data_IF_339389231795
#
_entry.id   IF_339389231795
#
_cell.length_a   1.000
_cell.length_b   1.000
_cell.length_c   1.000
_cell.angle_alpha   90.00
_cell.angle_beta   90.00
_cell.angle_gamma   90.00
#
_symmetry.space_group_name_H-M   'P 1'
#
loop_
_entity.id
_entity.type
_entity.pdbx_description
1 polymer ?
#
# COMPACT_ATOMS: atom_id res chain seq x y z
N UNK A 1 -6.80 -13.83 12.28
CA UNK A 1 -8.45 -13.35 11.83
C UNK A 1 -9.06 -12.56 13.08
N UNK A 2 -8.54 -11.26 13.81
CA UNK A 2 -8.95 -10.87 14.95
C UNK A 2 -8.96 -9.65 15.24
N UNK A 3 -7.22 -9.37 15.01
CA UNK A 3 -6.63 -8.03 15.38
C UNK A 3 -6.78 -6.69 14.56
N UNK A 4 -7.46 -6.80 13.58
CA UNK A 4 -7.40 -5.59 12.54
C UNK A 4 -9.36 -5.10 12.93
N UNK A 5 -10.13 -5.53 13.17
CA UNK A 5 -11.67 -5.46 13.13
C UNK A 5 -11.27 -4.58 14.70
N UNK A 6 -10.88 -4.88 15.67
CA UNK A 6 -11.04 -4.78 17.22
C UNK A 6 -10.08 -3.22 16.67
N UNK A 7 -9.04 -2.24 15.72
CA UNK A 7 -8.74 -1.55 15.69
C UNK A 7 -9.17 -0.64 15.30
N UNK A 8 -9.99 -1.57 13.92
CA UNK A 8 -11.11 0.22 13.16
C UNK A 8 -11.82 1.00 14.38
N UNK A 9 -12.04 0.15 15.38
CA UNK A 9 -13.11 0.97 16.34
C UNK A 9 -12.55 1.77 17.47
N UNK A 10 -11.12 1.96 17.79
CA UNK A 10 -10.25 3.13 18.76
C UNK A 10 -10.74 4.51 17.74
N UNK A 11 -11.17 5.23 19.24
CA UNK A 11 -11.02 6.27 18.86
C UNK A 11 -9.71 7.59 17.56
N UNK A 12 -8.56 6.20 18.49
CA UNK A 12 -7.47 7.56 17.46
C UNK A 12 -7.90 6.61 15.84
N UNK A 13 -8.33 5.66 15.65
CA UNK A 13 -7.98 5.15 13.97
C UNK A 13 -9.49 6.02 13.56
N UNK A 14 -10.24 6.77 13.97
CA UNK A 14 -12.00 7.09 13.51
C UNK A 14 -11.11 8.33 13.25
N UNK A 15 -10.35 9.20 14.42
CA UNK A 15 -10.00 10.37 13.64
C UNK A 15 -8.57 10.39 13.17
N UNK A 16 -7.58 10.15 12.86
CA UNK A 16 -6.24 9.59 12.12
C UNK A 16 -5.94 8.73 11.12
N UNK A 17 -7.36 7.57 11.11
CA UNK A 17 -7.01 6.40 10.56
C UNK A 17 -6.83 6.30 9.06
N UNK A 18 -6.25 5.50 8.12
CA UNK A 18 -6.05 5.80 7.01
C UNK A 18 -6.17 3.89 6.14
N UNK A 19 -6.67 3.47 5.43
CA UNK A 19 -6.71 2.24 5.00
C UNK A 19 -6.12 2.17 4.01
N UNK A 20 -4.95 1.61 3.70
CA UNK A 20 -4.06 1.62 2.53
C UNK A 20 -4.28 0.07 1.72
N UNK A 21 -4.70 -0.11 0.72
CA UNK A 21 -4.89 -1.13 -0.14
C UNK A 21 -3.66 -1.54 -1.46
N UNK A 22 -2.83 -2.46 -0.69
CA UNK A 22 -1.29 -2.99 -1.36
C UNK A 22 -1.96 -4.25 -2.17
N UNK A 23 -1.96 -4.04 -3.51
CA UNK A 23 -2.14 -4.71 -4.42
C UNK A 23 -0.98 -5.48 -5.61
N UNK A 24 -0.85 -7.00 -5.63
CA UNK A 24 0.20 -7.25 -6.80
C UNK A 24 -0.37 -7.88 -8.10
N UNK A 25 -0.14 -7.47 -9.15
CA UNK A 25 -0.89 -8.32 -10.47
C UNK A 25 0.52 -9.00 -11.08
N UNK A 26 -0.02 -10.35 -10.92
CA UNK A 26 1.21 -11.10 -12.17
C UNK A 26 1.10 -10.79 -13.29
N UNK A 27 2.12 -10.50 -13.93
CA UNK A 27 2.21 -10.61 -15.27
C UNK A 27 2.28 -11.64 -16.38
N UNK A 28 2.29 -12.60 -15.65
CA UNK A 28 1.85 -14.31 -16.88
C UNK A 28 0.48 -14.91 -16.54
N UNK A 29 -0.34 -14.90 -15.29
CA UNK A 29 -1.13 -14.86 -15.08
C UNK A 29 -2.65 -13.75 -14.73
N UNK A 30 -2.29 -12.62 -15.02
CA UNK A 30 -2.89 -11.62 -14.91
C UNK A 30 -3.83 -11.48 -13.29
N UNK A 31 -3.61 -12.46 -12.45
CA UNK A 31 -4.17 -12.83 -11.24
C UNK A 31 -4.15 -11.54 -10.32
N UNK A 32 -4.68 -11.00 -9.37
CA UNK A 32 -4.30 -9.77 -8.67
C UNK A 32 -4.85 -10.16 -6.93
N UNK A 33 -3.42 -9.96 -6.18
CA UNK A 33 -4.11 -10.17 -5.32
C UNK A 33 -4.06 -8.80 -4.12
N UNK A 34 -4.73 -8.33 -3.80
CA UNK A 34 -4.63 -6.97 -2.96
C UNK A 34 -5.17 -7.59 -1.13
N UNK A 35 -4.60 -6.59 -0.47
CA UNK A 35 -4.18 -6.84 0.90
C UNK A 35 -4.64 -5.33 1.27
N UNK A 36 -5.60 -5.30 2.84
CA UNK A 36 -5.90 -4.06 3.17
C UNK A 36 -4.90 -3.76 4.56
N UNK A 37 -4.64 -2.62 4.57
CA UNK A 37 -3.84 -2.30 5.98
C UNK A 37 -4.38 -1.13 6.73
N UNK A 38 -3.81 -0.87 8.14
CA UNK A 38 -4.60 0.11 8.37
C UNK A 38 -3.42 1.05 9.24
N UNK A 39 -3.49 2.45 9.05
CA UNK A 39 -1.92 3.19 9.32
C UNK A 39 -3.01 4.41 10.39
N UNK A 40 -2.45 5.09 11.54
CA UNK A 40 -2.67 6.22 12.03
C UNK A 40 -1.35 7.28 11.55
N UNK A 41 -0.42 6.62 10.97
CA UNK A 41 0.27 7.94 10.49
C UNK A 41 0.67 6.97 9.03
N UNK A 42 0.50 8.28 7.84
CA UNK A 42 1.26 7.82 6.66
C UNK A 42 2.46 8.52 6.40
N UNK A 43 3.40 7.35 6.71
CA UNK A 43 4.98 7.57 6.21
C UNK A 43 4.77 7.80 4.39
N UNK A 44 5.70 9.09 4.36
CA UNK A 44 5.81 8.89 3.09
C UNK A 44 7.79 9.36 2.67
N UNK A 45 8.06 8.51 1.71
CA UNK A 45 9.54 9.46 1.24
C UNK A 45 9.42 10.57 0.53
N UNK A 46 10.57 11.36 0.59
CA UNK A 46 10.12 12.72 0.24
C UNK A 46 11.68 12.94 -0.80
N UNK A 47 12.93 11.88 -0.52
CA UNK A 47 14.06 12.45 -0.80
C UNK A 47 14.34 12.71 -2.39
N UNK A 48 12.83 12.00 -3.40
CA UNK A 48 13.04 12.82 -4.91
C UNK A 48 11.80 13.31 -5.04
N UNK A 49 11.19 13.98 -4.28
CA UNK A 49 10.36 14.93 -4.53
C UNK A 49 10.54 15.96 -4.36
N UNK A 50 9.80 16.98 -4.98
CA UNK A 50 10.18 18.52 -4.82
C UNK A 50 9.11 19.06 -3.45
N UNK A 51 7.63 18.01 -4.41
CA UNK A 51 6.13 19.08 -3.50
C UNK A 51 5.53 17.31 -3.03
N UNK A 52 4.64 17.60 -1.57
CA UNK A 52 4.02 16.56 -1.41
C UNK A 52 2.89 15.85 -2.43
N UNK A 53 2.33 16.42 -3.08
CA UNK A 53 1.91 15.83 -4.48
C UNK A 53 2.75 14.61 -5.07
N UNK A 54 3.89 15.25 -5.27
CA UNK A 54 4.61 14.30 -6.30
C UNK A 54 4.95 13.20 -5.01
N UNK A 55 5.47 13.35 -4.07
CA UNK A 55 5.09 12.51 -3.19
C UNK A 55 4.28 11.14 -2.75
N UNK A 56 3.29 12.05 -2.92
CA UNK A 56 1.85 11.15 -2.23
C UNK A 56 1.19 10.34 -3.79
N UNK A 57 1.56 11.13 -5.37
CA UNK A 57 1.25 10.46 -6.37
C UNK A 57 2.60 9.46 -6.64
N UNK A 58 4.06 9.55 -5.88
CA UNK A 58 5.01 8.66 -6.23
C UNK A 58 4.92 7.40 -5.41
N UNK A 59 4.08 7.53 -4.03
CA UNK A 59 3.39 6.87 -3.08
C UNK A 59 2.73 5.81 -3.65
N UNK A 60 1.91 6.30 -4.71
CA UNK A 60 0.66 5.71 -5.14
C UNK A 60 1.70 5.05 -6.55
N UNK A 61 1.86 5.22 -7.41
CA UNK A 61 2.72 4.48 -8.35
C UNK A 61 2.84 3.02 -8.62
N UNK A 62 2.87 2.69 -9.53
CA UNK A 62 3.14 1.16 -9.89
C UNK A 62 4.60 1.04 -9.76
N UNK A 63 5.09 0.09 -9.29
CA UNK A 63 6.51 -0.41 -9.07
C UNK A 63 6.25 -2.55 -9.53
N UNK A 64 7.55 -2.41 -10.52
CA UNK A 64 7.83 -3.58 -10.93
C UNK A 64 8.60 -4.28 -9.96
N UNK A 65 8.26 -5.34 -9.67
CA UNK A 65 8.68 -6.17 -8.70
C UNK A 65 10.17 -7.61 -9.68
N UNK A 66 10.85 -7.13 -9.95
CA UNK A 66 11.74 -7.33 -10.98
C UNK A 66 12.78 -8.12 -10.41
N UNK A 67 13.82 -8.62 -11.31
CA UNK A 67 15.53 -9.05 -11.04
C UNK A 67 15.22 -9.67 -9.40
N UNK A 68 16.02 -9.81 -8.15
CA UNK A 68 15.84 -10.70 -7.31
C UNK A 68 14.74 -9.95 -6.65
N UNK A 69 13.74 -9.04 -6.53
CA UNK A 69 12.76 -8.88 -6.00
C UNK A 69 11.50 -9.65 -6.81
N UNK A 70 11.30 -10.15 -7.64
CA UNK A 70 10.44 -10.93 -8.28
C UNK A 70 9.62 -11.76 -7.25
N UNK A 71 8.01 -11.46 -6.85
CA UNK A 71 6.95 -11.99 -6.55
C UNK A 71 6.95 -13.49 -6.73
N UNK A 72 6.51 -14.50 -5.94
CA UNK A 72 6.00 -15.66 -6.06
C UNK A 72 4.47 -15.83 -5.80
N UNK A 73 4.33 -16.43 -7.18
CA UNK A 73 2.97 -16.11 -7.33
C UNK A 73 2.42 -17.71 -7.23
N UNK A 74 1.58 -17.87 -6.46
CA UNK A 74 1.11 -18.76 -5.89
C UNK A 74 0.65 -19.79 -7.34
N UNK A 75 -0.46 -18.74 -8.24
CA UNK A 75 -1.77 -19.80 -9.26
C UNK A 75 -0.19 -20.38 -10.30
N UNK A 76 0.88 -19.67 -10.72
CA UNK A 76 1.99 -19.79 -11.72
C UNK A 76 2.83 -20.76 -10.98
N UNK A 77 2.86 -21.17 -9.29
CA UNK A 77 3.65 -21.76 -8.76
C UNK A 77 5.39 -20.97 -8.84
N UNK A 78 5.52 -20.29 -9.39
CA UNK A 78 6.57 -19.35 -10.03
C UNK A 78 7.17 -17.83 -9.40
N UNK A 79 8.38 -18.07 -9.35
CA UNK A 79 8.82 -16.32 -9.05
C UNK A 79 8.74 -15.59 -10.88
N UNK A 80 7.84 -14.96 -10.72
CA UNK A 80 7.28 -14.04 -11.73
C UNK A 80 7.60 -12.43 -11.88
N UNK A 81 7.62 -11.51 -12.47
CA UNK A 81 7.44 -10.21 -12.88
C UNK A 81 6.34 -10.31 -12.52
N UNK A 82 6.33 -8.80 -10.86
CA UNK A 82 4.65 -8.30 -10.73
C UNK A 82 4.83 -6.92 -10.67
N UNK A 83 3.41 -6.57 -11.07
CA UNK A 83 3.00 -5.41 -10.58
C UNK A 83 2.64 -4.53 -8.98
N UNK A 84 3.19 -4.03 -8.54
CA UNK A 84 2.82 -3.96 -7.03
C UNK A 84 2.50 -2.38 -7.68
N UNK A 85 1.36 -2.49 -6.32
CA UNK A 85 0.77 -0.55 -6.66
C UNK A 85 -0.06 -0.26 -5.24
N UNK A 86 0.00 0.68 -4.55
CA UNK A 86 -0.35 0.99 -3.13
C UNK A 86 -1.80 2.08 -3.96
N UNK A 87 -2.86 2.21 -2.88
CA UNK A 87 -3.59 2.92 -2.83
C UNK A 87 -4.57 3.31 -1.31
N UNK A 88 -4.74 4.71 -1.52
CA UNK A 88 -5.61 4.79 -0.45
C UNK A 88 -7.07 5.03 -0.96
N UNK A 89 -7.38 4.07 0.43
CA UNK A 89 -8.73 3.14 0.64
C UNK A 89 -9.87 3.85 0.76
N UNK A 90 -9.40 4.31 2.84
CA UNK A 90 -10.48 5.51 2.94
C UNK A 90 -9.04 6.66 4.10
N UNK A 91 -10.06 7.30 3.91
CA UNK A 91 -9.33 8.55 5.25
C UNK A 91 -10.19 9.02 6.41
N UNK A 92 -9.64 9.05 7.98
CA UNK A 92 -10.31 9.87 8.84
C UNK A 92 -10.19 11.22 8.33
N UNK A 93 -10.83 11.80 9.67
CA UNK A 93 -11.13 13.56 9.40
C UNK A 93 -9.47 14.24 9.12
N UNK A 94 -8.94 13.70 9.81
CA UNK A 94 -8.02 14.17 9.93
C UNK A 94 -6.68 13.33 9.62
N UNK A 95 -5.60 13.69 8.59
CA UNK A 95 -4.61 13.15 8.02
C UNK A 95 -2.94 13.47 8.67
N UNK A 96 -2.48 12.33 9.42
CA UNK A 96 -1.25 12.60 9.69
C UNK A 96 -0.04 12.33 9.02
N UNK A 97 0.26 12.70 7.97
CA UNK A 97 1.55 12.56 6.98
C UNK A 97 2.67 13.11 7.86
N UNK A 98 3.75 11.78 8.13
CA UNK A 98 5.32 12.04 8.14
C UNK A 98 6.20 11.81 6.72
N UNK A 99 7.07 13.07 6.41
CA UNK A 99 7.68 12.59 5.66
C UNK A 99 9.39 11.80 6.26
N UNK A 100 9.47 11.20 5.47
CA UNK A 100 11.15 10.20 5.88
C UNK A 100 11.82 10.88 4.39
#
# INVERSE_FOLDING_TARGET
RSSDAANLSSAIHIIFGIILESSIKCTQCLNENSKQSYESIWSISIISYLTLEQALDGFCSVEELAGDDKFYCSDCRAKVLGLKSTKLNHVSPVIFIQFK
#
